data_IF_312592511649
#
_entry.id   IF_312592511649
#
_cell.length_a   1.000
_cell.length_b   1.000
_cell.length_c   1.000
_cell.angle_alpha   90.00
_cell.angle_beta   90.00
_cell.angle_gamma   90.00
#
_symmetry.space_group_name_H-M   'P 1'
#
loop_
_entity.id
_entity.type
_entity.pdbx_description
1 polymer ?
#
# COMPACT_ATOMS: atom_id res chain seq x y z
N UNK A 1 13.55 -12.54 11.87
CA UNK A 1 14.75 -13.12 10.74
C UNK A 1 14.29 -12.83 9.51
N UNK A 2 14.93 -11.27 9.07
CA UNK A 2 14.59 -10.91 7.48
C UNK A 2 15.65 -11.98 6.81
N UNK A 3 14.97 -12.82 6.11
CA UNK A 3 15.41 -13.39 5.17
C UNK A 3 15.73 -12.10 4.11
N UNK A 4 16.81 -11.91 3.76
CA UNK A 4 17.16 -11.42 2.30
C UNK A 4 16.96 -11.97 1.44
N UNK A 5 16.48 -11.56 0.29
CA UNK A 5 16.10 -12.41 -0.83
C UNK A 5 17.73 -12.14 -1.54
N UNK A 6 17.79 -13.42 -2.68
CA UNK A 6 19.06 -13.46 -3.53
C UNK A 6 18.76 -12.62 -4.70
N UNK A 7 19.86 -12.15 -5.02
CA UNK A 7 19.75 -11.77 -6.44
C UNK A 7 19.27 -11.75 -7.13
N UNK A 8 19.48 -12.73 -7.70
CA UNK A 8 18.27 -13.73 -8.51
C UNK A 8 16.23 -13.48 -8.15
N UNK A 9 16.34 -13.67 -6.96
CA UNK A 9 14.78 -13.40 -6.61
C UNK A 9 14.25 -11.79 -6.83
N UNK A 10 15.49 -11.18 -6.78
CA UNK A 10 15.22 -9.64 -6.70
C UNK A 10 15.11 -9.35 -8.01
N UNK A 11 15.68 -10.13 -8.70
CA UNK A 11 16.03 -9.72 -10.53
C UNK A 11 14.78 -10.43 -11.21
N UNK A 12 14.07 -11.11 -10.56
CA UNK A 12 12.99 -12.07 -10.95
C UNK A 12 11.59 -10.75 -10.46
N UNK A 13 11.91 -10.41 -9.25
CA UNK A 13 10.81 -9.39 -8.93
C UNK A 13 11.08 -8.03 -9.77
N UNK A 14 11.88 -7.66 -10.23
CA UNK A 14 12.06 -6.53 -11.29
C UNK A 14 11.24 -6.61 -12.68
N UNK A 15 11.49 -8.13 -12.90
CA UNK A 15 11.30 -8.33 -14.55
C UNK A 15 9.71 -8.63 -13.92
N UNK A 16 9.72 -8.66 -13.03
CA UNK A 16 7.59 -8.89 -13.05
C UNK A 16 6.65 -7.90 -12.72
N UNK A 17 7.72 -6.25 -12.32
CA UNK A 17 7.47 -5.44 -12.52
C UNK A 17 7.27 -4.72 -10.99
N UNK A 18 7.80 -5.48 -10.17
CA UNK A 18 7.78 -4.75 -8.93
C UNK A 18 9.08 -3.56 -9.13
N UNK A 19 8.87 -3.13 -7.78
CA UNK A 19 9.91 -2.09 -7.61
C UNK A 19 10.50 -2.62 -5.91
N UNK A 20 11.48 -2.17 -5.06
CA UNK A 20 12.04 -1.90 -4.17
C UNK A 20 11.86 -0.26 -3.80
N UNK A 21 11.03 -0.33 -3.03
CA UNK A 21 10.87 0.57 -1.90
C UNK A 21 11.13 0.75 -0.05
N UNK A 22 11.87 1.29 0.47
CA UNK A 22 11.29 1.27 2.12
C UNK A 22 11.95 -0.08 2.78
N UNK A 23 12.61 -0.69 1.65
CA UNK A 23 12.94 -2.41 1.83
C UNK A 23 11.73 -3.12 1.60
N UNK A 24 10.65 -2.55 1.12
CA UNK A 24 9.26 -3.74 0.96
C UNK A 24 9.20 -3.56 -0.51
N UNK A 25 8.69 -4.56 -1.68
CA UNK A 25 8.31 -4.94 -2.87
C UNK A 25 6.89 -4.23 -3.52
N UNK A 26 6.83 -3.22 -3.80
CA UNK A 26 5.70 -2.55 -4.72
C UNK A 26 5.65 -3.06 -5.94
N UNK A 27 4.33 -3.05 -6.50
CA UNK A 27 3.90 -3.68 -8.04
C UNK A 27 2.51 -2.80 -8.19
N UNK A 28 3.10 -2.22 -9.13
CA UNK A 28 1.28 -1.20 -9.43
C UNK A 28 0.49 -2.18 -10.28
N UNK A 29 -0.87 -1.62 -9.80
CA UNK A 29 -2.11 -2.88 -10.34
C UNK A 29 -2.49 -1.94 -11.33
N UNK A 30 -3.16 -0.77 -11.07
CA UNK A 30 -4.26 -0.11 -11.72
C UNK A 30 -4.38 1.56 -11.51
N UNK A 31 -5.23 1.94 -12.13
CA UNK A 31 -5.63 3.06 -11.90
C UNK A 31 -7.10 3.20 -10.91
N UNK A 32 -7.09 4.44 -10.10
CA UNK A 32 -8.79 4.42 -9.82
C UNK A 32 -9.62 4.27 -11.39
N UNK A 33 -10.94 4.36 -11.35
CA UNK A 33 -12.03 3.79 -12.38
C UNK A 33 -13.40 4.40 -11.50
N UNK A 34 -14.41 4.97 -12.55
CA UNK A 34 -15.88 5.42 -12.12
C UNK A 34 -16.25 4.39 -10.96
N UNK A 35 -15.99 2.87 -11.48
CA UNK A 35 -16.30 1.68 -10.64
C UNK A 35 -16.17 1.43 -8.82
N UNK A 36 -14.63 2.60 -8.81
CA UNK A 36 -14.60 2.24 -7.26
C UNK A 36 -15.00 3.90 -6.77
N UNK A 37 -16.18 3.85 -7.27
CA UNK A 37 -17.09 5.04 -6.67
C UNK A 37 -16.21 6.46 -6.70
N UNK A 38 -17.11 7.43 -6.28
CA UNK A 38 -16.23 9.06 -6.10
C UNK A 38 -14.96 9.13 -5.36
N UNK A 39 -14.96 10.53 -4.93
CA UNK A 39 -13.26 10.51 -4.09
C UNK A 39 -13.78 10.15 -3.06
N UNK A 40 -15.24 10.71 -2.32
CA UNK A 40 -15.43 10.08 -0.73
C UNK A 40 -15.60 8.69 -0.65
N UNK A 41 -16.23 7.95 -1.59
CA UNK A 41 -15.88 6.48 -1.67
C UNK A 41 -14.36 5.86 -1.37
N UNK A 42 -13.97 6.49 -2.48
CA UNK A 42 -12.57 5.62 -2.73
C UNK A 42 -11.97 6.32 -1.24
N UNK A 43 -11.70 7.47 -0.61
CA UNK A 43 -10.79 7.55 0.73
C UNK A 43 -11.74 6.87 2.06
N UNK A 44 -12.89 6.65 1.99
CA UNK A 44 -13.63 5.39 3.17
C UNK A 44 -13.33 3.99 2.93
N UNK A 45 -12.76 3.77 1.95
CA UNK A 45 -12.00 2.96 1.77
C UNK A 45 -10.59 2.73 2.10
N UNK A 46 -9.85 3.94 2.46
CA UNK A 46 -8.70 3.89 2.92
C UNK A 46 -8.34 3.69 4.24
N UNK A 47 -7.39 2.77 4.69
CA UNK A 47 -7.19 2.57 6.15
C UNK A 47 -5.23 3.14 6.57
N UNK A 48 -5.32 3.29 7.88
CA UNK A 48 -3.76 3.25 8.08
C UNK A 48 -3.37 2.11 8.42
N UNK A 49 -2.28 2.00 7.69
CA UNK A 49 -1.30 0.67 7.94
C UNK A 49 -0.52 0.84 9.24
N UNK A 50 -0.70 0.67 10.36
CA UNK A 50 -0.13 0.35 11.42
C UNK A 50 1.28 -0.51 11.40
N UNK A 51 0.74 -1.75 10.71
CA UNK A 51 1.48 -2.70 10.30
C UNK A 51 3.13 -2.50 9.14
N UNK A 52 2.55 -1.72 7.98
CA UNK A 52 3.95 -1.63 7.27
C UNK A 52 4.35 -0.06 8.24
N UNK A 53 3.33 0.63 8.61
CA UNK A 53 3.85 2.12 9.07
C UNK A 53 4.73 3.08 7.81
N UNK A 54 4.74 3.05 6.95
CA UNK A 54 5.10 4.37 5.69
C UNK A 54 4.52 5.21 5.84
N UNK A 55 4.53 6.20 6.43
CA UNK A 55 4.50 7.63 6.48
C UNK A 55 5.29 8.75 6.53
N UNK A 56 5.48 9.86 6.78
CA UNK A 56 6.46 11.10 6.45
C UNK A 56 6.95 10.63 8.20
N UNK A 57 8.22 11.51 7.76
CA UNK A 57 8.43 12.15 9.47
C UNK A 57 7.70 13.30 10.81
N UNK A 58 7.86 12.76 11.34
CA UNK A 58 7.16 13.44 12.03
C UNK A 58 5.64 13.96 12.01
N UNK A 59 5.04 12.96 11.23
CA UNK A 59 3.46 12.87 10.95
C UNK A 59 2.45 12.28 12.19
N UNK A 60 3.05 11.56 12.59
CA UNK A 60 2.09 10.69 14.08
C UNK A 60 2.88 10.30 14.97
N UNK A 61 4.35 10.14 15.12
CA UNK A 61 5.34 9.52 15.92
C UNK A 61 5.36 7.88 15.79
N UNK A 62 4.38 7.34 15.07
CA UNK A 62 4.77 5.31 14.64
C UNK A 62 5.32 5.06 13.57
N UNK A 63 6.11 6.24 13.08
CA UNK A 63 6.85 5.88 11.36
C UNK A 63 7.90 4.46 12.09
N UNK A 64 7.46 3.64 10.70
CA UNK A 64 8.65 2.24 10.39
C UNK A 64 9.72 2.62 9.40
N UNK A 65 8.80 3.13 8.35
CA UNK A 65 9.47 3.24 7.30
C UNK A 65 9.43 4.34 7.15
N UNK A 66 10.57 5.52 6.55
CA UNK A 66 10.28 6.81 5.96
C UNK A 66 9.47 6.67 4.21
N UNK A 67 8.59 7.95 4.38
CA UNK A 67 7.85 8.02 3.37
C UNK A 67 7.80 9.37 2.84
N UNK A 68 7.57 9.49 1.30
CA UNK A 68 7.82 10.45 0.71
C UNK A 68 7.04 10.50 -0.55
N UNK A 69 6.28 10.90 -1.28
CA UNK A 69 4.62 10.75 -2.38
C UNK A 69 5.95 10.57 -3.21
N UNK A 70 6.79 11.96 -4.05
CA UNK A 70 7.86 11.59 -4.53
C UNK A 70 9.05 10.44 -4.57
N UNK A 71 9.46 10.39 -3.30
CA UNK A 71 9.96 9.34 -3.53
C UNK A 71 9.52 7.99 -4.11
N UNK A 72 8.50 7.80 -3.70
CA UNK A 72 7.60 6.80 -4.08
C UNK A 72 7.51 6.48 -5.25
N UNK A 73 7.16 7.49 -5.97
CA UNK A 73 6.79 7.61 -7.46
C UNK A 73 8.06 7.74 -8.39
N UNK A 74 9.16 8.13 -7.87
CA UNK A 74 10.06 8.30 -8.13
C UNK A 74 11.00 6.59 -8.78
N UNK A 75 10.76 5.84 -7.70
CA UNK A 75 11.35 4.60 -7.47
C UNK A 75 10.15 3.89 -8.36
N UNK A 76 8.73 3.77 -8.82
CA UNK A 76 7.50 3.57 -9.09
C UNK A 76 7.95 2.92 -10.86
N UNK A 77 7.79 1.97 -11.30
CA UNK A 77 7.81 1.56 -12.47
C UNK A 77 6.23 2.25 -13.46
N UNK A 78 5.57 2.90 -12.79
CA UNK A 78 4.41 3.58 -13.17
C UNK A 78 3.98 4.52 -12.61
N UNK A 79 3.94 5.58 -12.97
CA UNK A 79 4.08 6.90 -12.23
C UNK A 79 2.00 7.32 -12.56
N UNK A 80 1.68 6.51 -12.90
CA UNK A 80 0.38 6.90 -13.31
C UNK A 80 -0.21 6.18 -12.48
N UNK A 81 -0.51 4.87 -11.69
CA UNK A 81 -1.00 3.97 -11.36
C UNK A 81 -1.40 4.82 -9.82
N UNK A 82 -2.42 4.58 -9.46
CA UNK A 82 -3.01 4.65 -8.15
C UNK A 82 -2.82 3.70 -6.88
N UNK A 83 -3.24 2.26 -7.10
CA UNK A 83 -3.30 1.35 -6.31
C UNK A 83 -2.24 0.37 -6.88
N UNK A 84 -1.22 0.36 -5.72
CA UNK A 84 0.08 -0.75 -5.53
C UNK A 84 0.12 -2.34 -4.62
N UNK A 85 0.39 -2.98 -5.31
CA UNK A 85 0.09 -4.29 -4.07
C UNK A 85 2.05 -4.22 -3.68
N UNK A 86 1.58 -4.65 -2.26
CA UNK A 86 2.92 -4.40 -1.20
C UNK A 86 3.36 -6.24 -1.18
N UNK A 87 4.50 -6.86 -1.25
CA UNK A 87 4.60 -8.11 -1.48
C UNK A 87 4.69 -8.79 -0.25
N UNK A 88 5.00 -8.00 0.51
CA UNK A 88 5.70 -8.54 1.99
C UNK A 88 4.37 -8.40 3.20
N UNK A 89 3.43 -7.34 2.91
CA UNK A 89 1.94 -7.61 3.50
C UNK A 89 0.65 -8.36 2.88
N UNK A 90 1.23 -8.40 1.80
CA UNK A 90 -0.01 -9.01 0.32
C UNK A 90 -0.86 -8.19 0.48
N UNK A 91 -1.02 -6.98 0.74
CA UNK A 91 -2.45 -5.62 0.60
C UNK A 91 -2.08 -4.88 -0.41
N UNK A 92 -2.96 -4.23 -1.00
CA UNK A 92 -3.49 -3.11 -1.58
C UNK A 92 -3.01 -1.90 -1.21
N UNK A 93 -2.08 -0.99 -1.69
CA UNK A 93 -1.70 0.19 -1.07
C UNK A 93 -2.03 1.74 -1.97
N UNK A 94 -2.69 3.10 -1.09
CA UNK A 94 -2.87 3.73 -2.24
C UNK A 94 -1.83 5.33 -1.68
N UNK A 95 -0.49 5.85 -2.13
CA UNK A 95 0.10 6.38 -2.15
C UNK A 95 -0.53 8.07 -1.72
N UNK A 96 -0.34 8.65 -0.65
CA UNK A 96 -1.39 9.47 -0.26
C UNK A 96 -0.01 10.47 0.01
N UNK A 97 -0.39 11.95 0.29
CA UNK A 97 0.51 12.60 0.30
C UNK A 97 1.67 12.63 1.93
N UNK A 98 1.12 12.30 2.87
CA UNK A 98 1.85 11.85 4.06
C UNK A 98 2.24 10.47 4.46
N UNK A 99 1.04 9.51 3.60
CA UNK A 99 1.77 8.42 3.97
C UNK A 99 0.82 7.17 3.18
N UNK A 100 1.22 6.01 2.96
CA UNK A 100 0.80 4.84 2.54
C UNK A 100 -0.14 4.11 3.20
N UNK A 101 -1.34 4.39 2.41
CA UNK A 101 -2.69 3.81 3.11
C UNK A 101 -3.21 2.26 2.60
N UNK A 102 -3.33 1.69 3.34
CA UNK A 102 -4.08 0.53 2.65
C UNK A 102 -5.55 1.18 2.13
N UNK A 103 -5.50 0.41 1.50
CA UNK A 103 -6.74 0.44 0.18
C UNK A 103 -7.47 -1.07 0.03
N UNK A 104 -9.17 -0.83 1.17
CA UNK A 104 -9.86 -2.08 1.01
C UNK A 104 -10.64 -2.14 0.02
N UNK A 105 -10.42 -3.26 -0.72
CA UNK A 105 -11.96 -3.53 -1.71
C UNK A 105 -12.81 -4.25 -1.00
N UNK A 106 -13.76 -3.59 -0.69
CA UNK A 106 -15.11 -3.92 0.07
C UNK A 106 -15.31 -4.09 1.25
N UNK A 107 -16.05 -3.79 2.21
CA UNK A 107 -16.20 -4.03 3.55
C UNK A 107 -16.62 -5.28 4.12
N UNK A 108 -15.52 -6.21 4.41
CA UNK A 108 -15.52 -7.02 5.13
C UNK A 108 -16.34 -6.77 6.19
N UNK A 109 -17.89 -7.65 6.13
CA UNK A 109 -19.06 -7.05 6.71
C UNK A 109 -18.63 -8.28 7.93
N UNK A 110 -18.29 -7.63 8.93
CA UNK A 110 -18.09 -8.35 10.41
C UNK A 110 -19.29 -8.69 10.51
N UNK A 111 -19.91 -10.34 10.29
CA UNK A 111 -20.83 -10.26 10.20
C UNK A 111 -21.40 -10.47 12.17
N UNK A 112 -21.88 -9.38 13.20
CA UNK A 112 -22.54 -9.38 13.96
C UNK A 112 -23.33 -10.36 14.45
N UNK A 113 -22.58 -11.70 14.82
CA UNK A 113 -23.18 -12.73 15.53
C UNK A 113 -23.47 -12.15 17.01
N UNK A 114 -24.42 -11.58 17.24
CA UNK A 114 -24.89 -11.47 18.71
C UNK A 114 -25.18 -10.48 19.67
N UNK A 115 -26.33 -10.15 20.06
CA UNK A 115 -26.72 -10.07 20.90
C UNK A 115 -28.08 -9.85 21.01
N UNK A 116 -29.05 -10.98 20.96
CA UNK A 116 -30.97 -10.68 21.70
C UNK A 116 -30.95 -10.90 22.84
N UNK A 117 -31.14 -9.70 23.47
CA UNK A 117 -31.69 -9.95 25.21
C UNK A 117 -32.83 -9.70 25.57
#
# INVERSE_FOLDING_TARGET
MTETLTEAQEKRLRENGYFLYQGCHFKPVRQFTETDGDFFDKTRRLRRDDELGMMEADYDGKQKHPYSYEGFYAASTDKKADIFFCLETMKEYTPCTHELQEYVMGQEKKHDRGRAV
#
